data_IF_552309993751
#
_entry.id   IF_552309993751
#
_cell.length_a   1.000
_cell.length_b   1.000
_cell.length_c   1.000
_cell.angle_alpha   90.00
_cell.angle_beta   90.00
_cell.angle_gamma   90.00
#
_symmetry.space_group_name_H-M   'P 1'
#
loop_
_entity.id
_entity.type
_entity.pdbx_description
1 polymer ?
#
# COMPACT_ATOMS: atom_id res chain seq x y z
N UNK A 1 -3.80 -1.76 -14.33
CA UNK A 1 -3.61 -0.47 -14.27
C UNK A 1 -2.03 -0.25 -14.09
N UNK A 2 -1.65 0.37 -14.48
CA UNK A 2 -0.39 0.90 -15.02
C UNK A 2 0.52 1.65 -14.07
N UNK A 3 1.50 1.35 -13.80
CA UNK A 3 2.24 1.82 -12.61
C UNK A 3 3.50 2.85 -13.39
N UNK A 4 3.60 4.21 -12.56
CA UNK A 4 4.83 4.46 -13.47
C UNK A 4 6.00 3.82 -13.31
N UNK A 5 6.76 4.66 -14.14
CA UNK A 5 8.19 3.81 -14.49
C UNK A 5 9.08 4.14 -12.69
N UNK A 6 9.31 4.94 -12.13
CA UNK A 6 9.83 4.83 -10.99
C UNK A 6 9.06 4.44 -10.13
N UNK A 7 7.74 4.11 -9.97
CA UNK A 7 7.02 3.21 -8.90
C UNK A 7 7.67 1.56 -8.99
N UNK A 8 7.36 1.44 -10.11
CA UNK A 8 7.93 -0.30 -10.74
C UNK A 8 9.09 -0.33 -10.55
N UNK A 9 10.11 0.46 -10.97
CA UNK A 9 11.20 0.49 -10.35
C UNK A 9 11.54 0.02 -8.65
N UNK A 10 10.41 0.82 -8.44
CA UNK A 10 10.97 0.86 -6.44
C UNK A 10 10.36 -0.29 -5.74
N UNK A 11 9.25 -1.02 -6.50
CA UNK A 11 8.46 -2.08 -5.97
C UNK A 11 9.19 -2.99 -6.36
N UNK A 12 10.20 -3.38 -7.58
CA UNK A 12 10.90 -4.19 -8.09
C UNK A 12 12.31 -4.37 -7.09
N UNK A 13 12.49 -3.67 -6.22
CA UNK A 13 13.82 -3.36 -5.43
C UNK A 13 13.19 -4.12 -4.41
N UNK A 14 12.12 -3.69 -4.03
CA UNK A 14 11.37 -3.84 -2.41
C UNK A 14 11.12 -5.83 -2.92
N UNK A 15 10.40 -6.17 -3.90
CA UNK A 15 10.60 -7.23 -4.22
C UNK A 15 11.83 -8.02 -4.04
N UNK A 16 12.67 -7.76 -4.71
CA UNK A 16 14.02 -8.16 -4.82
C UNK A 16 14.76 -8.66 -3.17
N UNK A 17 14.53 -7.42 -2.86
CA UNK A 17 15.35 -7.51 -1.26
C UNK A 17 14.05 -8.23 -0.55
N UNK A 18 13.26 -9.23 -0.53
CA UNK A 18 12.32 -9.43 0.13
C UNK A 18 11.71 -8.67 1.10
N UNK A 19 11.63 -7.33 1.44
CA UNK A 19 10.97 -6.60 2.18
C UNK A 19 8.97 -6.82 2.96
N UNK A 20 9.43 -6.99 3.75
CA UNK A 20 7.52 -7.02 4.35
C UNK A 20 7.36 -5.71 3.93
N UNK A 21 5.77 -5.66 3.31
CA UNK A 21 5.43 -3.83 2.80
C UNK A 21 3.53 -4.41 1.81
N UNK A 22 2.79 -3.48 2.24
CA UNK A 22 1.73 -3.31 1.89
C UNK A 22 2.16 -1.71 1.21
N UNK A 23 1.01 -1.97 0.17
CA UNK A 23 0.69 -0.82 -0.36
C UNK A 23 -0.26 -0.41 -0.31
N UNK A 24 -0.91 0.90 0.70
CA UNK A 24 -1.95 1.61 0.83
C UNK A 24 -2.22 2.82 0.60
N UNK A 25 -3.16 3.60 0.93
CA UNK A 25 -3.47 5.26 0.40
C UNK A 25 -3.89 4.73 -0.63
N UNK A 26 -3.69 5.92 -1.80
CA UNK A 26 -4.61 6.13 -3.27
C UNK A 26 -4.52 4.61 -4.11
N UNK A 27 -3.44 4.24 -4.22
CA UNK A 27 -3.43 3.37 -4.94
C UNK A 27 -3.91 1.88 -4.15
N UNK A 28 -4.15 1.55 -3.27
CA UNK A 28 -5.24 0.78 -2.60
C UNK A 28 -6.59 1.11 -2.69
N UNK A 29 -6.53 1.89 -2.51
CA UNK A 29 -7.83 2.49 -2.97
C UNK A 29 -8.77 1.88 -4.40
N UNK A 30 -7.82 2.56 -5.22
CA UNK A 30 -7.84 2.13 -6.25
C UNK A 30 -8.09 0.76 -6.89
N UNK A 31 -7.36 -0.02 -6.15
CA UNK A 31 -7.16 -1.52 -6.35
C UNK A 31 -8.56 -2.28 -5.78
N UNK A 32 -9.08 -1.66 -4.84
CA UNK A 32 -10.46 -2.45 -4.18
C UNK A 32 -11.29 -1.36 -4.73
N UNK A 33 -11.49 -0.69 -5.87
CA UNK A 33 -12.53 -0.33 -7.02
C UNK A 33 -12.92 0.88 -6.72
N UNK A 34 -11.97 1.83 -6.24
CA UNK A 34 -12.30 3.69 -6.81
C UNK A 34 -11.36 3.93 -7.25
N UNK A 35 -11.33 3.93 -8.72
CA UNK A 35 -9.95 4.65 -9.25
C UNK A 35 -9.79 5.71 -9.04
N UNK A 36 -9.27 6.79 -9.26
CA UNK A 36 -9.01 7.94 -8.73
C UNK A 36 -7.30 8.43 -9.42
N UNK A 37 -7.25 9.74 -9.76
CA UNK A 37 -6.11 10.24 -9.60
C UNK A 37 -4.80 10.16 -8.62
N UNK A 38 -3.97 9.41 -8.60
CA UNK A 38 -3.00 9.64 -7.20
C UNK A 38 -1.66 9.79 -7.87
N UNK A 39 -1.10 10.62 -6.84
CA UNK A 39 0.34 10.94 -7.57
C UNK A 39 1.21 10.42 -6.54
N UNK A 40 1.02 10.16 -5.27
CA UNK A 40 1.99 9.37 -4.17
C UNK A 40 1.49 7.83 -4.05
N UNK A 41 2.51 7.10 -4.25
CA UNK A 41 2.74 5.44 -3.91
C UNK A 41 3.02 5.37 -2.42
N UNK A 42 1.83 5.35 -1.42
CA UNK A 42 2.03 5.05 -0.12
C UNK A 42 2.67 3.60 -0.31
N UNK A 43 3.83 2.97 0.70
CA UNK A 43 4.39 1.91 0.80
C UNK A 43 4.14 2.02 2.63
N UNK A 44 3.70 0.95 3.06
CA UNK A 44 3.77 0.87 5.00
C UNK A 44 4.39 -0.91 4.69
N UNK A 45 5.64 -0.74 5.61
CA UNK A 45 6.41 -1.54 5.81
C UNK A 45 6.35 -2.12 7.34
N UNK A 46 6.92 -3.45 7.49
CA UNK A 46 6.91 -4.13 9.09
C UNK A 46 8.21 -3.49 9.48
N UNK A 47 8.17 -3.58 11.01
CA UNK A 47 9.25 -2.78 11.59
C UNK A 47 9.72 -4.18 11.92
N UNK A 48 11.15 -4.26 11.55
CA UNK A 48 12.28 -5.11 12.08
C UNK A 48 13.80 -4.87 11.73
N UNK A 49 14.19 -5.48 12.57
CA UNK A 49 15.89 -5.23 12.32
C UNK A 49 16.39 -5.70 10.67
N UNK A 50 15.68 -6.66 10.61
CA UNK A 50 15.64 -7.48 8.81
C UNK A 50 14.78 -6.94 8.13
N UNK A 51 13.94 -6.35 8.03
CA UNK A 51 13.35 -5.08 7.16
C UNK A 51 14.43 -4.15 7.28
N UNK A 52 14.66 -2.87 8.17
CA UNK A 52 14.68 -2.09 7.80
C UNK A 52 16.34 -2.18 7.57
N UNK A 53 17.51 -3.06 7.86
CA UNK A 53 18.64 -3.46 6.97
C UNK A 53 18.55 -3.14 5.17
N UNK A 54 17.38 -4.17 5.16
CA UNK A 54 16.85 -4.25 3.59
C UNK A 54 16.59 -2.90 2.95
N UNK A 55 15.70 -2.53 3.63
CA UNK A 55 15.30 -0.95 3.01
C UNK A 55 16.11 0.05 3.18
N UNK A 56 17.75 -0.10 3.24
CA UNK A 56 18.85 0.78 3.04
C UNK A 56 19.40 0.29 1.82
N UNK A 57 18.79 -0.95 1.60
CA UNK A 57 19.76 -1.69 0.58
C UNK A 57 19.15 -1.52 -0.88
N UNK A 58 17.52 -0.98 -0.44
CA UNK A 58 16.55 -0.27 -1.24
C UNK A 58 16.77 0.49 -2.09
N UNK A 59 17.40 1.48 -0.81
CA UNK A 59 17.33 2.81 -0.97
C UNK A 59 18.22 3.38 -1.47
N UNK A 60 19.62 2.59 -1.34
CA UNK A 60 20.64 2.40 -1.98
C UNK A 60 20.54 2.04 -3.92
N UNK A 61 20.10 0.98 -3.79
CA UNK A 61 20.07 0.94 -5.01
C UNK A 61 18.84 1.31 -6.04
N UNK A 62 17.98 2.23 -5.32
CA UNK A 62 16.83 3.43 -6.08
C UNK A 62 18.20 4.71 -6.51
N UNK A 63 18.81 4.87 -6.07
CA UNK A 63 20.12 6.11 -5.76
C UNK A 63 19.74 7.17 -4.95
N UNK A 64 19.32 6.53 -3.80
CA UNK A 64 19.12 7.85 -2.67
C UNK A 64 20.03 7.58 -1.40
N UNK A 65 21.00 7.18 -1.97
CA UNK A 65 22.48 6.88 -0.85
C UNK A 65 22.85 8.37 -0.25
N UNK A 66 22.65 9.35 -0.91
CA UNK A 66 23.26 10.85 -0.37
C UNK A 66 22.17 11.14 0.70
N UNK A 67 21.01 10.73 0.30
CA UNK A 67 20.34 11.30 1.40
C UNK A 67 20.44 11.11 3.13
N UNK A 68 21.28 10.47 3.14
CA UNK A 68 21.40 10.19 4.56
C UNK A 68 20.81 9.18 5.61
N UNK A 69 20.02 8.36 5.18
CA UNK A 69 19.15 7.03 5.77
C UNK A 69 19.53 6.59 6.56
N UNK A 70 18.78 6.17 7.60
CA UNK A 70 19.52 4.68 8.73
C UNK A 70 18.29 4.14 9.21
N UNK A 71 18.79 2.78 9.74
CA UNK A 71 17.72 2.07 9.76
C UNK A 71 16.74 2.90 10.86
N UNK A 72 17.64 3.17 12.07
CA UNK A 72 16.38 4.01 13.04
C UNK A 72 15.21 4.52 12.72
N UNK A 73 15.30 5.32 11.30
CA UNK A 73 14.34 5.68 9.87
C UNK A 73 12.91 4.76 9.75
N UNK A 74 13.49 3.74 9.91
CA UNK A 74 12.35 2.91 9.84
C UNK A 74 11.79 1.62 10.51
N UNK A 75 12.55 2.02 12.12
CA UNK A 75 12.45 1.31 13.59
C UNK A 75 11.56 1.94 14.14
N UNK A 76 12.02 3.02 14.02
CA UNK A 76 10.96 3.86 15.32
C UNK A 76 9.43 4.38 15.06
N UNK A 77 8.93 3.76 15.74
CA UNK A 77 7.37 3.64 15.02
C UNK A 77 6.75 5.11 14.93
N UNK A 78 5.77 5.53 13.89
CA UNK A 78 4.97 6.70 13.43
C UNK A 78 6.05 7.57 12.21
N UNK A 79 7.12 6.95 12.37
CA UNK A 79 7.89 7.52 11.49
C UNK A 79 7.56 7.31 9.91
N UNK A 80 7.64 8.73 8.94
CA UNK A 80 7.52 8.50 7.68
C UNK A 80 8.94 9.04 6.73
N UNK A 81 8.77 8.39 5.54
CA UNK A 81 9.97 8.77 4.98
C UNK A 81 9.39 9.06 3.09
N UNK A 82 9.94 10.38 2.96
CA UNK A 82 9.16 10.70 1.56
C UNK A 82 10.00 10.92 0.88
N UNK A 83 10.04 9.85 -0.43
CA UNK A 83 11.65 10.24 -1.62
C UNK A 83 10.49 10.98 -2.83
N UNK A 84 11.22 11.76 -3.36
CA UNK A 84 10.85 12.63 -4.62
C UNK A 84 9.79 13.67 -4.78
N UNK A 85 9.37 13.74 -5.78
CA UNK A 85 8.44 15.67 -5.65
C UNK A 85 7.11 15.15 -6.39
N UNK A 86 6.11 15.84 -5.91
CA UNK A 86 5.50 16.08 -6.75
C UNK A 86 5.48 15.98 -8.21
N UNK A 87 5.00 15.64 -9.50
CA UNK A 87 3.37 14.29 -8.74
C UNK A 87 4.38 13.13 -8.69
N UNK A 88 5.52 12.60 -8.80
CA UNK A 88 5.96 11.17 -8.58
C UNK A 88 6.00 10.95 -7.47
N UNK A 89 5.92 10.65 -5.72
CA UNK A 89 6.40 11.03 -4.37
C UNK A 89 5.85 9.65 -4.00
N UNK A 90 7.04 8.84 -3.28
CA UNK A 90 6.63 7.79 -2.71
C UNK A 90 6.69 7.92 -1.37
N UNK A 91 5.91 7.34 -0.58
CA UNK A 91 5.58 7.56 1.06
C UNK A 91 6.05 6.31 1.79
N UNK A 92 7.11 6.41 2.59
CA UNK A 92 7.30 4.83 3.56
C UNK A 92 6.63 5.13 4.51
N UNK A 93 5.95 4.34 5.60
CA UNK A 93 5.30 4.13 6.26
C UNK A 93 5.60 3.23 7.43
N UNK A 94 5.71 3.47 8.32
CA UNK A 94 5.94 1.99 9.17
C UNK A 94 5.10 1.98 10.30
N UNK A 95 3.86 2.57 10.64
CA UNK A 95 2.43 2.33 10.76
C UNK A 95 1.58 3.11 9.99
N UNK A 96 0.35 2.56 10.44
CA UNK A 96 -0.95 2.96 9.95
C UNK A 96 -2.12 3.21 11.39
N UNK A 97 -2.77 4.16 11.49
CA UNK A 97 -4.02 3.98 12.24
C UNK A 97 -4.53 2.08 12.23
N UNK A 98 -5.25 1.94 13.49
CA UNK A 98 -6.13 1.10 13.56
C UNK A 98 -5.73 -0.34 12.95
N UNK A 99 -4.57 -0.75 12.69
CA UNK A 99 -4.19 -2.29 12.05
C UNK A 99 -2.72 -2.39 11.96
N UNK A 100 -2.40 -3.61 12.47
CA UNK A 100 -1.30 -3.86 13.05
C UNK A 100 -0.55 -4.58 11.63
N UNK A 101 0.53 -4.66 11.34
CA UNK A 101 1.12 -5.29 9.95
C UNK A 101 0.91 -6.93 9.95
N UNK A 102 1.40 -7.53 10.92
CA UNK A 102 1.35 -9.14 11.18
C UNK A 102 -0.01 -9.52 11.09
N UNK A 103 -1.25 -8.74 11.75
CA UNK A 103 -2.69 -9.05 11.72
C UNK A 103 -3.22 -8.77 10.10
N UNK A 104 -2.50 -7.43 9.26
CA UNK A 104 -2.87 -7.20 7.55
C UNK A 104 -2.33 -8.28 7.26
N UNK A 105 -0.87 -8.81 6.91
CA UNK A 105 -0.75 -9.91 6.49
C UNK A 105 -1.34 -10.93 6.27
N UNK A 106 -2.34 -11.49 6.89
CA UNK A 106 -2.92 -12.14 6.66
C UNK A 106 -4.12 -12.42 5.58
N UNK A 107 -4.38 -11.22 5.26
CA UNK A 107 -5.57 -10.83 4.24
C UNK A 107 -5.27 -10.07 3.23
N UNK A 108 -3.28 -9.75 3.17
CA UNK A 108 -3.52 -8.68 2.08
C UNK A 108 -2.95 -9.29 0.46
N UNK A 109 -3.40 -9.07 -0.16
CA UNK A 109 -4.07 -9.56 -1.46
C UNK A 109 -2.22 -9.00 -2.15
N UNK A 110 -1.78 -10.17 -2.44
CA UNK A 110 -0.92 -10.20 -3.77
C UNK A 110 -1.40 -10.24 -5.42
N UNK A 111 -0.89 -9.34 -6.22
CA UNK A 111 -1.10 -9.12 -7.15
C UNK A 111 -0.70 -9.29 -7.93
N UNK A 112 -0.28 -9.96 -9.52
CA UNK A 112 0.52 -9.57 -10.37
C UNK A 112 0.11 -8.67 -11.56
N UNK A 113 0.74 -7.37 -11.52
CA UNK A 113 0.32 -6.35 -12.12
C UNK A 113 1.64 -6.26 -13.30
N UNK A 114 1.02 -6.11 -14.80
CA UNK A 114 1.63 -6.16 -15.70
C UNK A 114 2.84 -7.37 -15.78
N UNK A 115 3.56 -7.49 -16.57
CA UNK A 115 4.51 -9.02 -16.68
C UNK A 115 5.46 -8.88 -15.50
N UNK A 116 5.41 -9.54 -14.60
CA UNK A 116 6.08 -10.39 -13.63
C UNK A 116 6.49 -9.12 -12.29
N UNK A 117 5.40 -8.48 -12.65
CA UNK A 117 6.01 -7.05 -10.96
C UNK A 117 4.53 -8.03 -10.28
N UNK A 118 4.87 -8.50 -8.86
CA UNK A 118 4.49 -8.88 -8.02
C UNK A 118 4.04 -7.18 -6.97
N UNK A 119 2.27 -6.90 -6.63
CA UNK A 119 2.21 -5.95 -5.63
C UNK A 119 1.55 -6.66 -4.52
N UNK A 120 1.98 -6.38 -3.06
CA UNK A 120 0.67 -6.51 -2.14
C UNK A 120 0.30 -5.43 -1.63
N UNK A 121 -1.15 -5.97 -1.61
CA UNK A 121 -2.21 -4.16 -1.39
C UNK A 121 -2.68 -5.03 0.11
N UNK A 122 -3.24 -4.21 0.77
CA UNK A 122 -3.44 -4.41 1.96
C UNK A 122 -4.63 -4.81 1.86
N UNK A 123 -5.42 -5.73 2.47
CA UNK A 123 -6.68 -6.19 2.09
C UNK A 123 -7.93 -5.32 2.31
N UNK A 124 -9.09 -5.31 1.67
CA UNK A 124 -10.34 -4.49 2.11
C UNK A 124 -10.44 -4.30 3.17
N UNK A 125 -10.67 -5.17 4.06
CA UNK A 125 -11.27 -4.69 5.99
C UNK A 125 -10.12 -4.39 6.29
N UNK A 126 -8.67 -4.76 6.19
CA UNK A 126 -7.98 -3.62 7.01
C UNK A 126 -7.73 -2.23 6.38
N UNK A 127 -8.64 -2.59 5.40
CA UNK A 127 -8.15 -0.86 4.54
C UNK A 127 -9.21 -0.01 4.95
N UNK A 128 -10.03 -0.43 5.16
CA UNK A 128 -11.51 0.21 5.87
C UNK A 128 -11.31 0.21 7.14
N UNK A 129 -11.04 -0.44 8.02
CA UNK A 129 -10.44 -0.05 9.40
C UNK A 129 -9.17 0.89 9.64
N UNK A 130 -8.34 0.86 8.56
CA UNK A 130 -7.14 1.86 8.42
C UNK A 130 -8.38 3.38 8.66
N UNK A 131 -8.87 3.61 7.55
CA UNK A 131 -9.90 4.75 7.21
C UNK A 131 -10.73 5.16 7.90
N UNK A 132 -11.43 4.17 8.69
CA UNK A 132 -11.86 4.15 9.93
C UNK A 132 -11.26 5.64 11.11
N UNK A 133 -10.29 4.23 11.37
CA UNK A 133 -9.10 4.93 12.35
C UNK A 133 -8.93 6.02 12.43
N UNK A 134 -8.41 6.44 11.27
CA UNK A 134 -7.89 7.67 10.82
C UNK A 134 -8.79 9.22 11.15
N UNK A 135 -10.05 8.92 10.81
CA UNK A 135 -11.58 9.83 10.63
C UNK A 135 -11.77 10.77 10.37
N UNK A 136 -10.43 11.02 8.93
CA UNK A 136 -10.29 12.11 8.39
C UNK A 136 -11.60 12.46 7.23
N UNK A 137 -12.13 13.84 6.98
CA UNK A 137 -13.42 13.38 6.82
C UNK A 137 -13.52 13.11 4.77
N UNK A 138 -11.72 12.99 4.16
CA UNK A 138 -12.04 12.49 2.54
C UNK A 138 -11.74 10.72 2.99
N UNK A 139 -11.27 10.43 4.17
CA UNK A 139 -10.98 8.79 4.33
C UNK A 139 -12.67 8.31 4.38
N UNK A 140 -13.73 8.74 5.47
CA UNK A 140 -15.04 8.63 5.61
C UNK A 140 -15.90 8.36 4.57
N UNK A 141 -15.48 9.40 3.29
CA UNK A 141 -16.25 9.57 1.83
C UNK A 141 -16.00 8.34 1.14
N UNK A 142 -14.48 8.24 1.18
CA UNK A 142 -13.66 7.19 0.72
C UNK A 142 -14.56 5.19 1.05
N UNK A 143 -15.09 5.21 2.14
CA UNK A 143 -15.31 4.39 2.60
C UNK A 143 -16.82 4.17 2.26
N UNK A 144 -17.55 5.19 2.42
CA UNK A 144 -18.85 5.28 1.63
C UNK A 144 -18.97 4.76 0.37
N UNK A 145 -18.30 4.90 -0.20
CA UNK A 145 -18.15 4.85 -1.87
C UNK A 145 -17.71 3.52 -2.18
N UNK A 146 -16.43 2.83 -1.58
CA UNK A 146 -16.55 1.52 -1.16
C UNK A 146 -17.75 0.54 -0.70
N UNK A 147 -18.27 0.83 0.43
CA UNK A 147 -19.50 -0.03 0.84
C UNK A 147 -20.64 0.42 -0.26
N UNK A 148 -20.91 1.24 -1.10
CA UNK A 148 -21.88 1.35 -2.24
C UNK A 148 -21.48 0.83 -3.28
N UNK A 149 -20.15 0.17 -3.49
CA UNK A 149 -19.60 -0.68 -4.65
C UNK A 149 -19.68 -2.10 -4.15
N UNK A 150 -19.58 -2.75 -3.13
CA UNK A 150 -19.61 -4.01 -2.62
C UNK A 150 -21.33 -4.21 -2.39
N UNK A 151 -21.70 -3.28 -2.39
CA UNK A 151 -23.64 -3.59 -2.02
C UNK A 151 -23.71 -3.79 -3.43
N UNK A 152 -23.72 -2.97 -4.70
CA UNK A 152 -23.82 -2.91 -6.21
C UNK A 152 -23.50 -4.26 -6.28
N UNK A 153 -22.30 -5.10 -6.19
CA UNK A 153 -21.71 -6.18 -6.64
C UNK A 153 -22.28 -7.48 -6.03
N UNK A 154 -23.02 -7.28 -5.01
CA UNK A 154 -23.74 -9.06 -3.97
C UNK A 154 -24.65 -8.88 -4.79
N UNK A 155 -25.65 -7.85 -5.32
CA UNK A 155 -26.86 -8.53 -6.21
C UNK A 155 -26.62 -8.66 -7.15
N UNK A 156 -25.60 -8.92 -8.17
CA UNK A 156 -25.67 -9.41 -9.61
C UNK A 156 -24.98 -11.70 -9.35
N UNK A 157 -24.16 -11.37 -8.05
CA UNK A 157 -24.05 -12.60 -7.41
C UNK A 157 -24.95 -13.38 -6.90
N UNK A 158 -25.71 -12.62 -6.32
CA UNK A 158 -27.35 -13.44 -5.97
C UNK A 158 -27.91 -13.46 -6.78
N UNK A 159 -28.23 -13.06 -7.97
CA UNK A 159 -29.08 -13.72 -9.14
C UNK A 159 -28.42 -14.72 -9.49
N UNK A 160 -27.00 -14.55 -9.72
CA UNK A 160 -25.99 -15.66 -10.49
C UNK A 160 -26.24 -17.32 -9.89
N UNK A 161 -26.61 -17.50 -8.79
CA UNK A 161 -26.51 -18.35 -7.73
C UNK A 161 -28.04 -19.10 -7.90
N UNK A 162 -29.09 -17.94 -8.00
CA UNK A 162 -30.51 -18.31 -8.37
C UNK A 162 -30.79 -19.10 -9.30
N UNK A 163 -29.89 -18.83 -10.17
CA UNK A 163 -30.18 -19.72 -11.33
C UNK A 163 -29.12 -20.98 -12.12
N UNK A 164 -28.48 -21.25 -10.65
CA UNK A 164 -27.90 -22.54 -10.61
C UNK A 164 -28.15 -23.64 -9.67
#
# INVERSE_FOLDING_TARGET
MTLAKDFEDFVKLLNLYEIEYMVVGGYALAFHGKPRHTGDLDIWINISEKNASRMLKVLNDFGMSSMGFKKDDFLKPGYMTQIGYPPLRIDILNSIDGVEFDDAVKQMNQVEIETDLLLNYIGLNDFVKNKQASGRIQDLADIQEIKKLLDTEKIPEKKRGRHL
#
